data_IF_877262834133
#
_entry.id   IF_877262834133
#
_cell.length_a   1.000
_cell.length_b   1.000
_cell.length_c   1.000
_cell.angle_alpha   90.00
_cell.angle_beta   90.00
_cell.angle_gamma   90.00
#
_symmetry.space_group_name_H-M   'P 1'
#
loop_
_entity.id
_entity.type
_entity.pdbx_description
1 polymer ?
#
# COMPACT_ATOMS: atom_id res chain seq x y z
N UNK A 1 5.46 2.53 -15.88
CA UNK A 1 5.13 2.26 -14.34
C UNK A 1 3.65 2.43 -13.94
N UNK A 2 3.09 1.30 -13.91
CA UNK A 2 1.90 1.57 -13.87
C UNK A 2 1.05 2.60 -12.73
N UNK A 3 -0.08 2.96 -13.21
CA UNK A 3 -0.50 4.07 -11.74
C UNK A 3 -0.77 3.46 -10.64
N UNK A 4 -0.63 4.26 -8.72
CA UNK A 4 -0.93 4.25 -7.87
C UNK A 4 -2.15 3.86 -7.68
N UNK A 5 -2.49 2.82 -6.90
CA UNK A 5 -3.73 2.32 -6.87
C UNK A 5 -4.13 2.40 -4.93
N UNK A 6 -4.59 3.14 -4.47
CA UNK A 6 -5.23 3.26 -3.18
C UNK A 6 -6.13 1.91 -2.68
N UNK A 7 -5.41 1.54 -1.13
CA UNK A 7 -5.93 0.69 -0.94
C UNK A 7 -5.97 0.82 1.12
N UNK A 8 -6.76 -0.51 1.61
CA UNK A 8 -6.69 -0.23 2.51
C UNK A 8 -5.76 -1.79 3.40
N UNK A 9 -4.97 -1.52 4.44
CA UNK A 9 -4.28 -2.83 4.48
C UNK A 9 -5.28 -4.05 5.69
N UNK A 10 -5.01 -5.38 5.32
CA UNK A 10 -5.82 -5.68 5.97
C UNK A 10 -4.70 -6.90 6.71
N UNK A 11 -3.79 -6.26 7.07
CA UNK A 11 -2.83 -6.97 8.09
C UNK A 11 -3.32 -7.03 9.59
N UNK A 12 -3.50 -6.34 9.92
CA UNK A 12 -3.94 -6.11 11.47
C UNK A 12 -5.49 -4.74 11.37
N UNK A 13 -6.01 -4.96 12.23
CA UNK A 13 -7.12 -4.10 12.52
C UNK A 13 -7.10 -3.18 12.90
N UNK A 14 -6.03 -1.98 12.23
CA UNK A 14 -5.80 -0.37 12.23
C UNK A 14 -6.32 0.08 11.27
N UNK A 15 -6.65 -0.79 10.10
CA UNK A 15 -6.57 -0.21 8.36
C UNK A 15 -6.05 0.73 8.30
N UNK A 16 -4.73 1.06 8.14
CA UNK A 16 -3.66 1.70 7.75
C UNK A 16 -3.69 1.78 6.14
N UNK A 17 -4.41 3.32 5.51
CA UNK A 17 -3.94 3.00 3.71
C UNK A 17 -2.73 2.79 3.24
N UNK A 18 -3.26 2.18 1.90
CA UNK A 18 -1.48 1.97 1.17
C UNK A 18 -1.82 2.64 -0.32
N UNK A 19 -1.13 2.66 -0.80
CA UNK A 19 -0.34 3.20 -2.52
C UNK A 19 0.31 1.80 -2.61
N UNK A 20 -0.99 1.39 -4.12
CA UNK A 20 -0.27 -0.01 -4.38
C UNK A 20 0.60 0.49 -6.24
N UNK A 21 1.42 -0.31 -6.49
CA UNK A 21 1.85 0.16 -7.63
C UNK A 21 2.14 -1.20 -8.08
N UNK A 22 1.75 -1.52 -9.71
CA UNK A 22 1.64 -3.01 -10.30
C UNK A 22 2.88 -2.93 -11.44
N UNK A 23 3.62 -4.02 -11.67
CA UNK A 23 4.44 -3.84 -12.97
C UNK A 23 3.80 -3.71 -13.51
N UNK A 24 4.96 -2.71 -14.92
CA UNK A 24 4.32 -2.07 -16.10
C UNK A 24 3.67 -3.50 -16.80
N UNK A 25 4.78 -4.38 -16.99
CA UNK A 25 4.21 -5.86 -17.93
C UNK A 25 4.41 -7.19 -17.46
N UNK A 26 4.03 -6.77 -16.23
CA UNK A 26 4.18 -7.89 -15.30
C UNK A 26 2.51 -8.10 -14.41
N UNK A 27 1.99 -9.36 -14.21
CA UNK A 27 1.49 -9.62 -13.04
C UNK A 27 1.44 -9.29 -11.94
N UNK A 28 1.25 -8.59 -10.50
CA UNK A 28 1.52 -8.42 -9.62
C UNK A 28 1.81 -7.01 -9.20
N UNK A 29 2.37 -6.75 -7.48
CA UNK A 29 2.81 -5.84 -7.29
C UNK A 29 4.12 -5.51 -6.97
N UNK A 30 4.71 -4.05 -7.94
CA UNK A 30 5.91 -4.20 -7.85
C UNK A 30 6.42 -3.28 -6.21
N UNK A 31 5.16 -2.47 -5.96
CA UNK A 31 5.87 -1.77 -4.62
C UNK A 31 4.41 -0.86 -3.68
N UNK A 32 4.69 -1.29 -2.56
CA UNK A 32 3.49 -0.63 -1.66
C UNK A 32 4.22 -0.05 -0.56
N UNK A 33 3.64 1.13 -0.75
CA UNK A 33 3.42 2.29 0.78
C UNK A 33 2.76 2.98 1.18
N UNK A 34 2.87 3.82 2.52
CA UNK A 34 2.03 4.23 3.07
C UNK A 34 1.10 5.50 2.41
N UNK A 35 0.06 5.55 2.54
CA UNK A 35 -0.78 6.73 1.49
C UNK A 35 -0.74 8.03 2.71
N UNK A 36 -0.16 9.15 2.39
CA UNK A 36 -0.12 10.40 2.97
C UNK A 36 -0.98 11.22 3.55
N UNK A 37 -1.75 10.89 2.37
CA UNK A 37 -3.41 11.23 2.28
C UNK A 37 -4.38 10.91 2.90
N UNK A 38 -3.81 9.30 3.61
CA UNK A 38 -4.90 8.64 4.51
C UNK A 38 -4.91 8.57 5.78
N UNK A 39 -6.66 9.36 6.60
CA UNK A 39 -6.28 9.79 7.82
C UNK A 39 -5.91 8.71 9.37
N UNK A 40 -6.04 7.90 8.72
CA UNK A 40 -5.80 6.68 9.66
C UNK A 40 -3.98 6.37 9.78
N UNK A 41 -3.15 6.56 9.18
CA UNK A 41 -1.99 6.30 9.49
C UNK A 41 -0.70 7.50 8.34
N UNK A 42 -1.32 8.48 7.66
CA UNK A 42 -0.65 9.88 7.31
C UNK A 42 0.32 9.69 6.60
N UNK A 43 0.41 8.34 5.50
CA UNK A 43 1.67 7.93 4.86
C UNK A 43 3.02 6.55 5.57
N UNK A 44 2.42 6.81 7.16
CA UNK A 44 3.20 5.83 7.93
C UNK A 44 2.76 4.37 7.10
N UNK A 45 3.68 2.97 7.34
CA UNK A 45 3.26 2.21 7.20
C UNK A 45 4.11 1.19 7.94
N UNK A 46 3.48 -0.28 8.16
CA UNK A 46 4.71 -1.02 9.39
C UNK A 46 4.97 -1.73 8.58
N UNK A 47 6.30 -2.31 8.57
CA UNK A 47 7.12 -3.53 7.72
C UNK A 47 6.10 -4.64 6.95
N UNK A 48 5.50 -5.52 7.93
CA UNK A 48 4.26 -6.45 7.55
C UNK A 48 3.10 -5.88 6.71
N UNK A 49 3.31 -4.66 7.04
CA UNK A 49 2.25 -4.09 5.75
C UNK A 49 2.85 -3.87 4.37
N UNK A 50 3.67 -3.61 4.66
CA UNK A 50 4.68 -3.54 3.56
C UNK A 50 5.11 -4.56 2.56
N UNK A 51 5.74 -5.85 3.68
CA UNK A 51 6.13 -7.00 2.79
C UNK A 51 4.96 -7.70 2.40
N UNK A 52 3.67 -8.12 3.14
CA UNK A 52 2.92 -8.69 2.73
C UNK A 52 1.52 -8.50 2.00
N UNK A 53 1.79 -7.41 1.33
CA UNK A 53 0.54 -6.89 0.62
C UNK A 53 1.37 -7.14 -0.73
#
# INVERSE_FOLDING_TARGET
MSEWTPTTCMRCAVGCGHLQRGYANNYGLDTVRGDATHPVNRGLACQRGVDET
#
